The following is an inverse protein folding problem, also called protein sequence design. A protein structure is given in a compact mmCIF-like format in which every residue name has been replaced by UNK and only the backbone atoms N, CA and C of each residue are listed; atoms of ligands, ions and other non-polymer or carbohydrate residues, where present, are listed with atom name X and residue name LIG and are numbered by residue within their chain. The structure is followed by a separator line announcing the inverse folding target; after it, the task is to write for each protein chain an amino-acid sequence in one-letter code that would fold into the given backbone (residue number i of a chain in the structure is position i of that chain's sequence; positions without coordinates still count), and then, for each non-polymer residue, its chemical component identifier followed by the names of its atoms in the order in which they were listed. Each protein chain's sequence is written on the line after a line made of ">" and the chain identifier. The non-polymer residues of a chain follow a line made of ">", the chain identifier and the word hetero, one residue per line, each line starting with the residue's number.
data_IF_494578081436
#
_entry.id   IF_494578081436
#
_cell.length_a   1.000
_cell.length_b   1.000
_cell.length_c   1.000
_cell.angle_alpha   90.00
_cell.angle_beta   90.00
_cell.angle_gamma   90.00
#
_symmetry.space_group_name_H-M   'P 1'
#
loop_
_entity.id
_entity.type
_entity.pdbx_description
1 polymer ?
#
# COMPACT_ATOMS: atom_id res chain seq x y z
N UNK A 1 21.62 8.35 -18.19
CA UNK A 1 21.25 9.60 -17.54
C UNK A 1 19.32 10.00 -17.14
N UNK A 2 18.82 9.30 -18.25
CA UNK A 2 17.32 9.64 -17.95
C UNK A 2 16.33 8.82 -17.08
N UNK A 3 17.16 7.46 -16.86
CA UNK A 3 16.41 7.03 -15.84
C UNK A 3 16.44 7.28 -13.84
N UNK A 4 17.21 8.17 -13.98
CA UNK A 4 17.35 8.53 -12.29
C UNK A 4 16.79 9.53 -11.96
N UNK A 5 16.21 10.68 -13.07
CA UNK A 5 15.20 11.68 -13.57
C UNK A 5 13.92 11.04 -12.86
N UNK A 6 13.45 9.93 -13.63
CA UNK A 6 12.24 9.39 -13.10
C UNK A 6 11.98 9.02 -12.28
N UNK A 7 12.91 8.03 -11.67
CA UNK A 7 12.42 7.43 -10.25
C UNK A 7 12.81 8.67 -9.01
N UNK A 8 13.10 9.54 -9.09
CA UNK A 8 13.24 11.26 -8.14
C UNK A 8 11.32 11.63 -8.35
N UNK A 9 10.68 11.50 -9.27
CA UNK A 9 10.08 12.13 -9.76
C UNK A 9 8.61 11.94 -8.82
N UNK A 10 8.90 10.28 -8.45
CA UNK A 10 7.31 9.40 -7.80
C UNK A 10 7.83 9.57 -6.10
N UNK A 11 9.39 9.14 -6.08
CA UNK A 11 9.39 8.81 -4.59
C UNK A 11 9.36 9.87 -3.61
N UNK A 12 9.90 11.32 -4.38
CA UNK A 12 10.39 13.01 -3.73
C UNK A 12 8.58 12.91 -3.52
N UNK A 13 7.79 12.98 -3.72
CA UNK A 13 5.91 13.10 -3.41
C UNK A 13 5.78 12.35 -2.53
N UNK A 14 6.03 10.60 -2.86
CA UNK A 14 5.66 9.76 -1.69
C UNK A 14 6.49 9.94 -0.29
N UNK A 15 7.29 10.37 -0.21
CA UNK A 15 8.40 10.67 0.99
C UNK A 15 7.52 12.05 1.52
N UNK A 16 7.73 13.06 0.98
CA UNK A 16 6.65 14.60 1.04
C UNK A 16 5.63 14.09 1.98
N UNK A 17 4.41 13.23 1.30
CA UNK A 17 3.29 12.79 1.35
C UNK A 17 2.45 12.29 2.79
N UNK A 18 3.64 11.17 2.72
CA UNK A 18 4.42 10.38 4.35
C UNK A 18 4.66 11.31 5.29
N UNK A 19 5.60 12.57 5.44
CA UNK A 19 6.07 13.34 6.19
C UNK A 19 4.91 13.96 6.85
N UNK A 20 4.09 14.47 5.69
CA UNK A 20 2.77 15.65 5.43
C UNK A 20 1.99 15.10 7.15
N UNK A 21 1.54 13.83 6.17
CA UNK A 21 0.23 13.11 6.69
C UNK A 21 0.73 12.50 8.01
N UNK A 22 1.88 11.99 8.28
CA UNK A 22 2.46 11.68 9.78
C UNK A 22 2.65 12.96 10.66
N UNK A 23 3.47 14.18 10.24
CA UNK A 23 3.56 15.08 11.11
C UNK A 23 2.59 16.10 11.74
N UNK A 24 1.18 16.05 10.87
CA UNK A 24 -0.06 16.73 10.95
C UNK A 24 -0.98 15.87 11.93
N UNK A 25 -0.24 14.75 12.45
CA UNK A 25 -1.06 13.84 13.79
C UNK A 25 -0.27 13.33 14.50
N UNK A 26 -0.79 14.29 15.92
CA UNK A 26 0.65 14.29 16.81
C UNK A 26 0.49 12.92 17.56
N UNK A 27 -0.65 11.88 17.28
CA UNK A 27 -0.92 10.26 17.68
C UNK A 27 -0.23 9.62 16.94
N UNK A 28 -0.04 9.88 15.97
CA UNK A 28 0.69 8.79 14.58
C UNK A 28 2.21 9.29 14.64
N UNK A 29 2.64 10.90 14.76
CA UNK A 29 3.95 11.26 15.16
C UNK A 29 4.66 10.66 16.32
N UNK A 30 3.84 10.81 17.55
CA UNK A 30 4.41 9.77 18.51
C UNK A 30 4.63 8.54 18.45
N UNK A 31 3.60 7.84 17.75
CA UNK A 31 3.78 6.17 17.54
C UNK A 31 5.15 5.91 16.55
N UNK A 32 5.38 6.32 15.44
CA UNK A 32 6.36 6.62 14.81
C UNK A 32 7.48 6.36 14.97
N UNK A 33 7.98 7.84 16.06
CA UNK A 33 8.95 7.93 16.92
C UNK A 33 8.99 6.65 17.79
N UNK A 34 8.49 6.27 18.40
CA UNK A 34 8.33 5.01 19.50
C UNK A 34 9.18 3.60 18.54
N UNK A 35 8.28 4.03 17.43
CA UNK A 35 8.70 2.62 16.56
C UNK A 35 10.11 2.93 16.34
N UNK A 36 10.76 4.37 15.82
CA UNK A 36 12.08 3.75 15.22
C UNK A 36 12.77 4.39 16.55
N UNK A 37 12.31 4.67 17.36
CA UNK A 37 13.34 4.90 18.56
C UNK A 37 13.69 3.17 19.38
N UNK A 38 12.58 2.46 19.24
CA UNK A 38 12.92 1.02 19.68
C UNK A 38 13.77 0.18 18.71
N UNK A 39 13.92 0.78 17.43
CA UNK A 39 14.58 0.29 16.62
C UNK A 39 16.16 0.30 16.35
N UNK A 40 16.43 1.96 16.83
CA UNK A 40 17.41 2.60 16.85
C UNK A 40 18.27 2.72 17.53
N UNK A 41 17.20 2.42 19.18
CA UNK A 41 18.18 2.87 20.79
C UNK A 41 18.20 3.80 20.78
N UNK A 42 19.07 3.98 21.91
CA UNK A 42 19.15 5.61 22.46
C UNK A 42 20.51 5.77 22.18
N UNK A 43 21.01 5.46 21.02
CA UNK A 43 22.90 5.58 21.09
C UNK A 43 22.28 6.13 19.10
N UNK A 44 20.98 6.72 19.19
CA UNK A 44 21.12 7.25 17.67
C UNK A 44 22.37 8.71 16.97
N UNK A 45 22.77 8.85 18.06
CA UNK A 45 24.11 9.92 18.20
C UNK A 45 24.97 8.98 17.15
N UNK A 46 24.61 8.85 16.25
CA UNK A 46 26.32 8.52 14.67
C UNK A 46 26.04 7.29 14.82
N UNK A 47 25.53 6.08 15.22
CA UNK A 47 25.07 5.00 14.54
C UNK A 47 25.00 4.74 12.91
N UNK A 48 25.44 4.14 11.98
CA UNK A 48 25.43 3.97 10.58
C UNK A 48 23.72 3.44 10.48
N UNK A 49 22.78 4.76 10.56
CA UNK A 49 21.33 4.31 10.00
C UNK A 49 21.34 3.17 8.75
N UNK A 50 22.39 2.60 8.33
CA UNK A 50 22.63 1.34 7.71
C UNK A 50 21.99 0.22 8.25
N UNK A 51 22.40 0.02 9.89
CA UNK A 51 22.67 -1.34 10.20
C UNK A 51 21.24 -1.41 10.50
N UNK A 52 20.18 -0.42 10.65
CA UNK A 52 18.77 -0.20 11.09
C UNK A 52 17.84 -0.36 9.86
N UNK A 53 18.34 -0.48 8.90
CA UNK A 53 17.25 -0.08 7.54
C UNK A 53 16.53 -1.43 7.69
N UNK A 54 16.87 -2.86 7.77
CA UNK A 54 16.19 -4.22 7.57
C UNK A 54 14.94 -3.81 8.59
N UNK A 55 15.41 -3.66 9.64
CA UNK A 55 14.30 -3.33 10.54
C UNK A 55 13.02 -2.54 10.28
N UNK A 56 13.86 -1.24 9.77
CA UNK A 56 12.95 -0.30 9.27
C UNK A 56 11.72 -0.76 8.31
N UNK A 57 12.55 -1.05 7.66
CA UNK A 57 12.06 -1.83 6.14
C UNK A 57 10.95 -2.76 6.43
N UNK A 58 10.68 -3.40 7.42
CA UNK A 58 10.42 -4.74 7.71
C UNK A 58 9.41 -4.37 9.30
N UNK A 59 9.19 -2.61 9.45
CA UNK A 59 8.56 -2.36 10.54
C UNK A 59 7.13 -2.03 9.69
N UNK A 60 5.75 -2.90 10.60
CA UNK A 60 4.12 -3.25 10.15
C UNK A 60 4.14 -1.46 10.01
N UNK A 61 4.06 -0.80 10.86
CA UNK A 61 3.13 0.21 11.29
C UNK A 61 4.16 1.22 9.38
N UNK A 62 5.15 1.61 9.37
CA UNK A 62 6.34 2.37 8.55
C UNK A 62 5.67 1.81 6.90
N UNK A 63 5.57 0.01 6.88
CA UNK A 63 5.02 -0.21 5.71
C UNK A 63 3.32 -0.06 5.27
N UNK A 64 2.72 0.10 6.46
CA UNK A 64 1.39 0.86 6.39
C UNK A 64 1.06 2.27 5.84
N UNK A 65 1.73 3.14 6.23
CA UNK A 65 1.83 4.40 6.60
C UNK A 65 2.22 4.41 4.74
N UNK A 66 3.20 4.09 4.09
CA UNK A 66 3.64 3.93 3.27
C UNK A 66 2.58 3.37 1.99
N UNK A 67 2.29 2.33 2.02
CA UNK A 67 1.27 1.50 1.66
C UNK A 67 -0.01 2.61 1.24
N UNK A 68 -0.43 2.84 2.24
CA UNK A 68 -1.78 4.07 2.33
C UNK A 68 -1.42 5.22 1.85
N UNK A 69 -0.28 5.61 1.48
CA UNK A 69 -0.04 6.84 0.48
C UNK A 69 0.26 6.61 -1.02
N UNK A 70 0.46 4.95 -1.12
CA UNK A 70 0.37 4.74 -2.40
C UNK A 70 -0.94 4.58 -2.76
N UNK A 71 -1.72 4.26 -1.96
CA UNK A 71 -3.30 3.87 -2.06
C UNK A 71 -4.35 5.19 -2.83
N UNK A 72 -3.54 6.21 -1.64
CA UNK A 72 -4.75 7.06 -1.93
C UNK A 72 -4.02 8.25 -2.33
N UNK A 73 -2.84 8.28 -2.97
CA UNK A 73 -2.08 9.73 -3.66
C UNK A 73 -1.56 9.06 -5.13
N UNK A 74 -1.13 7.62 -5.76
CA UNK A 74 -1.54 6.83 -6.61
C UNK A 74 -2.40 6.92 -7.53
N UNK A 75 -2.63 6.90 -8.52
CA UNK A 75 -3.47 7.27 -9.67
C UNK A 75 -2.80 6.45 -11.17
N UNK A 76 -2.60 5.07 -11.07
CA UNK A 76 -1.84 4.66 -12.36
C UNK A 76 -3.27 4.58 -13.44
N UNK A 77 -2.76 5.18 -14.62
CA UNK A 77 -3.55 5.11 -16.09
C UNK A 77 -3.02 3.79 -16.12
N UNK A 78 -3.77 2.71 -16.52
CA UNK A 78 -3.34 1.74 -17.53
C UNK A 78 -3.84 1.36 -19.14
N UNK A 79 -2.81 1.68 -19.81
CA UNK A 79 -3.52 1.56 -21.49
C UNK A 79 -3.24 0.09 -21.86
N UNK A 80 -3.99 -0.65 -22.43
CA UNK A 80 -3.85 -1.95 -23.67
C UNK A 80 -4.65 -1.55 -24.70
N UNK A 81 -4.11 -2.58 -26.24
CA UNK A 81 -4.69 -2.44 -27.09
C UNK A 81 -5.11 -4.20 -27.63
N UNK A 82 -5.88 -4.30 -27.76
CA UNK A 82 -6.65 -5.65 -28.35
C UNK A 82 -5.22 -5.78 -29.57
N UNK A 83 -4.59 -7.21 -29.70
CA UNK A 83 -3.79 -7.24 -30.67
C UNK A 83 -5.13 -8.51 -31.32
N UNK A 84 -5.82 -9.10 -30.96
CA UNK A 84 -7.11 -10.02 -32.04
C UNK A 84 -8.33 -9.21 -32.41
N UNK A 85 -9.37 -10.02 -32.67
CA UNK A 85 -10.20 -9.64 -33.53
C UNK A 85 -10.99 -9.76 -32.19
N UNK A 86 -12.01 -9.44 -31.92
CA UNK A 86 -13.41 -9.92 -30.87
C UNK A 86 -12.62 -10.20 -29.43
N UNK A 87 -11.73 -9.60 -29.19
CA UNK A 87 -11.13 -9.46 -27.55
C UNK A 87 -11.98 -9.06 -26.45
N UNK A 88 -12.35 -9.85 -25.60
CA UNK A 88 -13.56 -9.84 -24.83
C UNK A 88 -12.93 -9.48 -23.43
N UNK A 89 -13.46 -8.89 -22.67
CA UNK A 89 -13.66 -8.58 -20.87
C UNK A 89 -14.68 -8.85 -20.39
N UNK A 90 -15.25 -9.81 -19.51
CA UNK A 90 -16.48 -10.03 -19.90
C UNK A 90 -17.94 -9.55 -20.12
N UNK A 91 -18.33 -9.20 -20.62
CA UNK A 91 -19.73 -8.67 -21.44
C UNK A 91 -19.44 -7.61 -22.63
N UNK A 92 -17.84 -7.45 -22.29
CA UNK A 92 -17.95 -6.15 -23.45
C UNK A 92 -16.82 -6.76 -24.12
N UNK A 93 -16.71 -6.36 -25.80
CA UNK A 93 -16.47 -6.43 -26.79
C UNK A 93 -15.49 -5.68 -27.60
N UNK A 94 -14.18 -5.78 -26.99
CA UNK A 94 -13.54 -4.71 -28.27
C UNK A 94 -13.09 -5.19 -29.24
N UNK A 95 -12.64 -4.04 -30.62
CA UNK A 95 -12.30 -4.44 -31.61
C UNK A 95 -10.59 -4.43 -31.65
N UNK A 96 -10.36 -4.83 -32.63
CA UNK A 96 -8.50 -5.09 -32.51
C UNK A 96 -7.98 -3.75 -32.87
N UNK A 97 -7.07 -3.49 -32.32
CA UNK A 97 -6.14 -1.59 -32.31
C UNK A 97 -7.22 -1.03 -31.93
N UNK A 98 -8.34 -0.98 -31.03
CA UNK A 98 -8.61 0.17 -30.20
C UNK A 98 -8.05 0.14 -28.49
N UNK A 99 -7.75 1.49 -27.80
CA UNK A 99 -7.39 1.45 -27.07
C UNK A 99 -8.11 1.59 -25.94
N UNK A 100 -7.99 0.34 -24.67
CA UNK A 100 -8.82 0.17 -23.96
C UNK A 100 -7.54 1.17 -22.47
N UNK A 101 -8.33 1.90 -21.91
CA UNK A 101 -7.79 2.81 -20.80
C UNK A 101 -8.42 2.89 -19.44
N UNK A 102 -7.95 2.44 -18.36
CA UNK A 102 -8.31 2.11 -17.10
C UNK A 102 -7.20 2.76 -15.69
N UNK A 103 -7.84 3.40 -14.58
CA UNK A 103 -7.24 3.95 -14.24
C UNK A 103 -7.25 3.42 -12.55
N UNK A 104 -6.09 2.80 -11.96
CA UNK A 104 -6.11 2.62 -10.49
C UNK A 104 -6.93 3.53 -9.24
N UNK A 105 -7.21 4.46 -9.78
CA UNK A 105 -7.87 5.58 -8.59
C UNK A 105 -9.11 5.01 -8.09
N UNK A 106 -10.31 4.50 -9.06
CA UNK A 106 -10.90 3.57 -8.84
C UNK A 106 -11.07 2.81 -7.49
N UNK A 107 -10.62 1.58 -8.02
CA UNK A 107 -9.99 0.43 -7.71
C UNK A 107 -9.40 0.48 -5.98
N UNK A 108 -9.06 1.81 -5.97
CA UNK A 108 -7.97 2.40 -4.59
C UNK A 108 -9.11 2.58 -3.95
N UNK A 109 -10.49 3.17 -4.24
CA UNK A 109 -11.42 3.66 -3.40
C UNK A 109 -12.31 2.91 -3.38
N UNK A 110 -12.77 1.93 -3.91
CA UNK A 110 -13.86 1.08 -3.67
C UNK A 110 -14.26 0.83 -2.44
N UNK A 111 -15.42 1.55 -1.96
CA UNK A 111 -15.59 0.93 -0.73
C UNK A 111 -16.67 -0.48 -0.32
N UNK A 112 -16.66 -0.95 -1.62
CA UNK A 112 -16.73 -2.36 -1.79
C UNK A 112 -15.55 -3.84 -1.15
N UNK A 113 -14.49 -3.11 -1.42
CA UNK A 113 -13.16 -3.40 -1.21
C UNK A 113 -12.66 -3.35 0.00
N UNK A 114 -12.45 -1.94 0.32
CA UNK A 114 -11.31 -1.74 1.03
C UNK A 114 -12.26 -1.27 2.63
N UNK A 115 -11.45 -1.67 3.51
CA UNK A 115 -11.95 -1.38 5.19
C UNK A 115 -11.78 0.02 5.72
N UNK A 116 -13.08 0.55 5.93
CA UNK A 116 -13.43 1.66 6.93
C UNK A 116 -13.32 1.86 8.20
N UNK A 117 -12.75 0.80 8.92
CA UNK A 117 -12.32 0.86 10.24
C UNK A 117 -13.81 0.49 11.24
N UNK A 118 -14.32 0.22 12.12
CA UNK A 118 -14.95 0.22 13.00
C UNK A 118 -16.39 1.23 12.96
N UNK A 119 -17.56 1.20 12.48
CA UNK A 119 -18.37 2.14 12.11
C UNK A 119 -18.15 3.17 10.98
N UNK A 120 -16.90 2.97 9.99
CA UNK A 120 -16.66 3.10 8.89
C UNK A 120 -16.21 4.50 9.28
N UNK A 121 -15.60 4.77 10.28
CA UNK A 121 -15.07 5.98 10.63
C UNK A 121 -13.75 6.62 10.22
N UNK A 122 -13.41 5.74 9.10
CA UNK A 122 -11.98 6.16 8.12
C UNK A 122 -12.28 5.64 6.98
N UNK A 123 -12.46 6.79 6.20
CA UNK A 123 -13.01 7.03 4.51
C UNK A 123 -12.01 6.37 3.65
N UNK A 124 -12.38 5.95 2.44
CA UNK A 124 -11.87 5.14 1.78
C UNK A 124 -11.42 6.47 0.97
N UNK A 125 -11.48 7.27 1.30
CA UNK A 125 -11.01 8.61 0.75
C UNK A 125 -9.73 9.96 1.77
N UNK A 126 -9.80 8.99 2.86
CA UNK A 126 -8.79 9.32 3.92
C UNK A 126 -7.61 8.58 3.75
N UNK A 127 -6.55 9.46 4.35
CA UNK A 127 -5.38 8.82 5.29
C UNK A 127 -5.92 8.13 6.22
N UNK A 128 -5.61 6.71 6.35
CA UNK A 128 -5.37 5.72 7.74
C UNK A 128 -4.30 5.19 7.67
N UNK A 129 -3.38 5.41 8.85
CA UNK A 129 -2.20 4.99 8.78
C UNK A 129 -1.84 3.17 8.94
N UNK A 130 -3.52 2.69 9.69
CA UNK A 130 -3.46 1.30 10.38
C UNK A 130 -3.84 0.60 9.14
N UNK A 131 -4.55 1.18 7.95
CA UNK A 131 -5.72 0.20 7.28
C UNK A 131 -4.90 -1.04 6.86
N UNK A 132 -3.47 -1.07 6.78
CA UNK A 132 -2.87 -2.13 6.22
C UNK A 132 -2.37 -3.28 7.45
N UNK A 133 -3.06 -3.05 9.06
CA UNK A 133 -2.75 -3.61 9.83
C UNK A 133 -3.59 -4.42 10.39
N UNK A 134 -3.07 -5.78 10.29
CA UNK A 134 -3.84 -6.92 11.06
C UNK A 134 -3.49 -7.37 12.51
N UNK A 135 -4.61 -6.63 13.27
CA UNK A 135 -4.60 -7.34 14.78
C UNK A 135 -5.04 -8.51 15.31
N UNK A 136 -3.68 -9.19 15.96
CA UNK A 136 -4.29 -10.95 16.27
C UNK A 136 -5.89 -10.76 16.97
N UNK A 137 -6.37 -9.89 17.54
CA UNK A 137 -7.11 -10.15 18.23
C UNK A 137 -8.71 -9.25 17.97
N UNK A 138 -8.29 -8.87 16.67
CA UNK A 138 -9.54 -7.94 16.05
C UNK A 138 -9.75 -8.38 14.45
N UNK A 139 -10.27 -9.74 14.37
CA UNK A 139 -10.81 -10.29 13.21
C UNK A 139 -11.57 -8.68 11.55
N UNK A 140 -11.90 -7.52 12.28
CA UNK A 140 -12.57 -6.77 11.61
C UNK A 140 -10.93 -5.83 11.17
N UNK A 141 -10.12 -6.25 11.31
CA UNK A 141 -8.62 -5.57 11.03
C UNK A 141 -7.99 -5.71 9.70
N UNK A 142 -7.30 -5.10 9.24
CA UNK A 142 -6.45 -5.23 7.54
C UNK A 142 -7.27 -4.02 6.88
N UNK A 143 -6.55 -4.38 5.74
CA UNK A 143 -7.00 -3.17 4.66
C UNK A 143 -8.54 -3.72 4.15
N UNK A 144 -8.84 -5.03 3.83
CA UNK A 144 -9.64 -5.83 3.14
C UNK A 144 -11.08 -5.23 3.86
N UNK A 145 -12.46 -4.85 3.80
CA UNK A 145 -13.67 -4.82 4.08
C UNK A 145 -13.92 -6.38 4.89
N UNK A 146 -14.58 -5.92 5.84
CA UNK A 146 -14.74 -7.32 7.32
C UNK A 146 -15.84 -8.44 6.37
N UNK A 147 -15.90 -9.35 6.06
CA UNK A 147 -16.86 -10.15 5.75
C UNK A 147 -16.65 -10.91 4.19
N UNK A 148 -15.46 -9.94 3.25
CA UNK A 148 -15.44 -9.85 1.12
C UNK A 148 -14.98 -11.53 1.70
N UNK A 149 -15.46 -12.24 0.36
CA UNK A 149 -14.95 -13.41 0.35
C UNK A 149 -14.06 -13.39 -0.67
N UNK A 150 -12.70 -13.41 -0.09
CA UNK A 150 -11.36 -13.34 -1.43
C UNK A 150 -11.14 -14.28 -1.51
N UNK A 151 -10.76 -14.62 -3.17
CA UNK A 151 -10.56 -15.77 -3.67
C UNK A 151 -8.57 -15.78 -3.57
N UNK A 152 -8.47 -15.04 -2.65
CA UNK A 152 -7.19 -15.10 -2.27
C UNK A 152 -6.93 -14.93 -0.57
N UNK A 153 -7.32 -16.58 -0.11
CA UNK A 153 -6.60 -16.39 1.23
C UNK A 153 -5.10 -16.45 1.10
N UNK A 154 -4.61 -15.07 1.23
CA UNK A 154 -3.41 -14.82 1.49
C UNK A 154 -2.76 -15.47 2.60
N UNK A 155 -1.34 -16.00 2.98
CA UNK A 155 -0.69 -15.93 4.40
C UNK A 155 -1.34 -15.14 4.99
N UNK A 156 -1.60 -15.02 6.17
CA UNK A 156 -1.82 -14.46 7.35
C UNK A 156 -0.11 -14.21 7.49
N UNK A 157 0.26 -13.10 7.50
CA UNK A 157 1.54 -13.34 7.87
C UNK A 157 1.93 -13.28 9.30
N UNK A 158 2.75 -14.04 9.69
CA UNK A 158 3.21 -14.84 10.93
C UNK A 158 2.94 -13.50 11.96
N UNK A 159 2.11 -14.19 12.89
CA UNK A 159 2.26 -13.46 14.00
C UNK A 159 3.69 -13.34 14.42
N UNK A 160 3.79 -12.40 15.24
CA UNK A 160 5.10 -12.97 15.57
C UNK A 160 5.24 -13.24 17.09
N UNK A 161 6.45 -14.08 17.32
CA UNK A 161 6.46 -14.98 18.27
C UNK A 161 5.52 -14.98 19.65
N UNK A 162 5.12 -13.58 19.93
CA UNK A 162 4.33 -13.05 21.26
C UNK A 162 3.25 -12.93 20.95
N UNK A 163 2.61 -12.80 19.95
CA UNK A 163 0.82 -13.09 19.61
C UNK A 163 0.31 -11.43 19.73
N UNK A 164 1.23 -10.80 20.07
CA UNK A 164 0.76 -9.34 20.52
C UNK A 164 0.99 -7.98 19.51
N UNK A 165 1.86 -8.02 18.70
CA UNK A 165 2.22 -7.20 17.30
C UNK A 165 0.95 -7.41 16.26
N UNK A 166 1.04 -5.95 16.04
CA UNK A 166 0.31 -6.23 14.36
C UNK A 166 1.12 -6.64 13.54
N UNK A 167 0.49 -7.40 12.40
CA UNK A 167 1.21 -7.26 11.35
C UNK A 167 0.81 -6.61 9.89
N UNK A 168 1.67 -6.34 9.14
CA UNK A 168 1.46 -5.58 7.83
C UNK A 168 1.25 -6.38 6.66
N UNK A 169 -0.23 -6.21 6.21
CA UNK A 169 -0.58 -7.38 4.84
C UNK A 169 -1.19 -6.77 3.63
N UNK A 170 -1.05 -7.26 2.54
CA UNK A 170 -1.52 -6.52 1.33
C UNK A 170 -2.70 -7.66 0.80
N UNK A 171 -2.93 -8.94 1.41
CA UNK A 171 -3.03 -10.15 0.73
C UNK A 171 -5.01 -9.87 0.54
N UNK A 172 -5.74 -9.50 1.31
CA UNK A 172 -6.81 -9.43 1.50
C UNK A 172 -7.43 -8.19 0.46
N UNK A 173 -6.56 -7.42 -0.53
CA UNK A 173 -7.25 -6.68 -1.30
C UNK A 173 -6.10 -7.07 -2.31
N UNK A 174 -5.75 -8.10 -2.56
CA UNK A 174 -4.78 -8.60 -4.18
C UNK A 174 -5.71 -8.21 -5.22
N UNK A 175 -5.39 -7.46 -6.26
CA UNK A 175 -6.04 -7.31 -7.22
C UNK A 175 -6.36 -6.19 -7.20
N UNK A 176 -6.58 -5.38 -5.92
CA UNK A 176 -7.59 -3.97 -6.06
C UNK A 176 -6.41 -3.34 -5.62
N UNK A 177 -5.31 -3.22 -4.64
CA UNK A 177 -4.26 -2.67 -4.58
C UNK A 177 -3.30 -2.93 -5.88
N UNK A 178 -2.84 -1.80 -6.36
CA UNK A 178 -2.07 -1.94 -7.55
C UNK A 178 -1.55 -0.86 -7.68
N UNK A 179 -0.54 -0.36 -7.11
CA UNK A 179 -0.26 0.46 -7.06
C UNK A 179 1.20 1.23 -8.45
N UNK A 180 1.86 0.13 -8.25
CA UNK A 180 2.63 -0.22 -9.42
C UNK A 180 2.42 -0.26 -10.83
N UNK A 181 1.00 -0.27 -11.07
CA UNK A 181 0.34 -1.15 -12.10
C UNK A 181 0.29 -2.61 -12.33
N UNK A 182 0.02 -3.09 -13.40
CA UNK A 182 -0.06 -4.39 -13.72
C UNK A 182 0.95 -5.40 -14.86
N UNK A 183 0.90 -6.11 -14.74
CA UNK A 183 1.30 -7.31 -16.05
C UNK A 183 3.12 -7.00 -16.62
N UNK A 184 3.29 -7.02 -17.53
CA UNK A 184 4.37 -7.19 -18.23
C UNK A 184 5.03 -6.48 -18.41
N UNK A 185 4.65 -4.76 -17.95
CA UNK A 185 4.95 -3.52 -17.86
C UNK A 185 4.77 -2.93 -16.21
N UNK A 186 4.55 -4.00 -15.53
CA UNK A 186 4.65 -3.44 -13.92
C UNK A 186 5.77 -2.86 -13.74
N UNK A 187 5.55 -1.95 -12.71
CA UNK A 187 6.89 -0.56 -12.51
C UNK A 187 8.02 -1.41 -11.86
N UNK A 188 9.15 -1.18 -12.30
CA UNK A 188 10.45 -1.92 -12.43
C UNK A 188 10.75 -0.84 -10.74
N UNK A 189 10.57 0.30 -10.61
CA UNK A 189 11.25 1.07 -9.70
C UNK A 189 10.48 0.52 -8.12
N UNK A 190 9.60 -0.73 -8.41
CA UNK A 190 8.82 -1.16 -6.79
C UNK A 190 9.85 -1.39 -5.96
N UNK A 191 10.97 -2.13 -6.90
CA UNK A 191 12.26 -2.40 -5.93
C UNK A 191 13.20 -1.63 -4.95
N UNK A 192 12.76 -0.20 -5.28
CA UNK A 192 13.72 0.56 -5.01
C UNK A 192 12.79 1.70 -3.98
N UNK A 193 11.39 1.39 -4.12
CA UNK A 193 10.50 2.40 -3.18
C UNK A 193 10.30 2.07 -1.81
#
# INVERSE_FOLDING_TARGET
>A
MLTSLRTNANIVPMIGWSMIDTLIRPELLAQVREEISSIAGSSAKGSDIGEHMPKLLSNPLLQSIYSEELRIRNGVIIQRVPVVDNFKVGNWKFPKGDMIVTSTWHEQRDRSVWNEGPNMEHSVEEFWAERFLVYPNDPNSGPGKPGRDTKFKGRVGGIDEEGNRPIFTTDSVTGSYIPYGGGTKICPGRFYA
#
